data_IF_886507364803
#
_entry.id   IF_886507364803
#
_cell.length_a   1.000
_cell.length_b   1.000
_cell.length_c   1.000
_cell.angle_alpha   90.00
_cell.angle_beta   90.00
_cell.angle_gamma   90.00
#
_symmetry.space_group_name_H-M   'P 1'
#
loop_
_entity.id
_entity.type
_entity.pdbx_description
1 polymer ?
#
# COMPACT_ATOMS: atom_id res chain seq x y z
N UNK A 1 -46.86 10.29 20.35
CA UNK A 1 -46.15 10.36 18.79
C UNK A 1 -44.65 10.92 19.06
N UNK A 2 -44.40 9.64 18.46
CA UNK A 2 -42.99 9.08 18.14
C UNK A 2 -41.45 10.55 18.00
N UNK A 3 -40.58 10.58 18.86
CA UNK A 3 -39.23 10.75 19.03
C UNK A 3 -38.39 10.06 17.84
N UNK A 4 -38.13 10.95 17.08
CA UNK A 4 -36.63 10.97 16.71
C UNK A 4 -35.89 11.72 16.27
N UNK A 5 -34.70 12.62 16.99
CA UNK A 5 -33.73 12.72 16.59
C UNK A 5 -32.82 11.65 15.53
N UNK A 6 -32.59 12.16 14.14
CA UNK A 6 -31.56 11.39 12.91
C UNK A 6 -30.00 11.55 13.37
N UNK A 7 -29.82 10.68 14.12
CA UNK A 7 -27.96 10.55 14.34
C UNK A 7 -27.53 9.89 13.38
N UNK A 8 -27.86 9.63 12.16
CA UNK A 8 -26.90 9.36 11.30
C UNK A 8 -25.98 9.89 10.32
N UNK A 9 -25.59 10.90 10.92
CA UNK A 9 -24.78 11.66 9.81
C UNK A 9 -23.22 11.85 10.27
N UNK A 10 -22.93 11.76 11.37
CA UNK A 10 -21.82 11.86 12.14
C UNK A 10 -20.70 10.60 11.54
N UNK A 11 -21.15 9.70 11.31
CA UNK A 11 -20.27 7.98 11.44
C UNK A 11 -19.20 8.76 10.10
N UNK A 12 -19.31 8.94 9.42
CA UNK A 12 -18.55 9.60 8.05
C UNK A 12 -17.41 10.71 7.97
N UNK A 13 -17.44 11.39 9.41
CA UNK A 13 -17.11 12.99 9.47
C UNK A 13 -15.48 12.92 9.72
N UNK A 14 -14.99 12.10 10.54
CA UNK A 14 -13.60 12.07 11.30
C UNK A 14 -12.58 10.73 11.24
N UNK A 15 -12.27 10.08 10.67
CA UNK A 15 -11.34 9.51 10.42
C UNK A 15 -10.19 10.24 11.43
N UNK A 16 -9.76 9.10 12.55
CA UNK A 16 -8.83 9.99 13.19
C UNK A 16 -7.99 9.87 12.15
N UNK A 17 -6.67 10.75 12.75
CA UNK A 17 -5.53 11.12 12.15
C UNK A 17 -4.52 10.07 11.97
N UNK A 18 -4.57 9.15 13.22
CA UNK A 18 -3.94 8.03 12.90
C UNK A 18 -4.19 7.13 11.98
N UNK A 19 -5.76 7.03 11.76
CA UNK A 19 -6.02 5.96 10.72
C UNK A 19 -5.71 6.46 9.10
N UNK A 20 -5.57 8.28 9.30
CA UNK A 20 -5.27 8.74 7.72
C UNK A 20 -3.63 8.51 7.79
N UNK A 21 -2.88 8.79 8.73
CA UNK A 21 -1.56 8.82 8.59
C UNK A 21 -1.01 7.36 8.18
N UNK A 22 -1.64 6.04 8.74
CA UNK A 22 -1.57 4.55 8.63
C UNK A 22 -1.71 4.13 7.02
N UNK A 23 -2.96 4.48 6.70
CA UNK A 23 -3.45 4.21 5.58
C UNK A 23 -3.44 5.11 4.10
N UNK A 24 -2.44 6.18 4.43
CA UNK A 24 -1.68 7.27 3.38
C UNK A 24 -1.99 6.87 2.33
N UNK A 25 -1.48 5.63 2.01
CA UNK A 25 -1.72 5.02 0.31
C UNK A 25 -2.72 4.76 0.08
N UNK A 26 -3.68 4.84 0.54
CA UNK A 26 -5.18 4.96 -0.06
C UNK A 26 -5.68 6.00 -0.62
N UNK A 27 -6.42 6.26 -1.73
CA UNK A 27 -6.40 7.31 -2.83
C UNK A 27 -8.01 7.96 -1.33
N UNK A 28 -7.89 9.80 -1.68
CA UNK A 28 -8.20 10.24 -0.77
C UNK A 28 -9.96 10.31 -1.70
N UNK A 29 -10.73 10.83 -0.94
CA UNK A 29 -12.46 11.08 -1.22
C UNK A 29 -13.01 9.96 -2.29
N UNK A 30 -12.35 8.47 -2.39
CA UNK A 30 -13.03 7.40 -3.77
C UNK A 30 -13.82 6.71 -1.64
N UNK A 31 -13.58 6.78 -0.71
CA UNK A 31 -14.23 5.79 0.88
C UNK A 31 -13.44 5.00 0.67
N UNK A 32 -12.71 4.53 -0.27
CA UNK A 32 -11.57 3.26 0.37
C UNK A 32 -10.69 3.37 1.60
N UNK A 33 -10.60 4.03 1.98
CA UNK A 33 -9.48 4.38 3.30
C UNK A 33 -10.33 3.85 4.36
N UNK A 34 -11.56 4.96 4.81
CA UNK A 34 -12.46 5.05 5.61
C UNK A 34 -13.13 3.39 5.37
N UNK A 35 -13.58 3.04 4.62
CA UNK A 35 -13.94 1.29 4.52
C UNK A 35 -13.03 0.39 5.24
N UNK A 36 -11.12 0.83 4.84
CA UNK A 36 -10.40 -0.05 5.15
C UNK A 36 -10.14 -0.15 6.94
N UNK A 37 -9.92 1.29 7.32
CA UNK A 37 -9.93 1.68 9.07
C UNK A 37 -11.13 0.69 9.57
N UNK A 38 -12.57 1.05 8.87
CA UNK A 38 -13.63 0.23 9.50
C UNK A 38 -13.93 -1.48 9.49
N UNK A 39 -13.18 -1.99 8.61
CA UNK A 39 -13.17 -3.32 8.50
C UNK A 39 -12.16 -4.23 9.28
N UNK A 40 -10.35 -3.01 9.96
CA UNK A 40 -9.98 -3.62 10.67
C UNK A 40 -10.11 -3.10 12.13
N UNK A 41 -11.09 -1.95 12.56
CA UNK A 41 -11.70 -1.88 13.93
C UNK A 41 -12.56 -2.74 13.96
N UNK A 42 -13.74 -3.13 13.37
CA UNK A 42 -14.51 -4.39 13.22
C UNK A 42 -14.01 -5.90 13.48
N UNK A 43 -12.57 -5.68 13.38
CA UNK A 43 -11.54 -7.01 13.93
C UNK A 43 -10.68 -6.78 14.69
N UNK A 44 -11.10 -5.95 15.25
CA UNK A 44 -10.19 -5.41 16.91
C UNK A 44 -8.74 -4.99 16.63
N UNK A 45 -8.48 -4.58 15.14
CA UNK A 45 -7.12 -3.75 14.69
C UNK A 45 -7.23 -2.60 14.84
N UNK A 46 -6.05 -2.38 15.88
CA UNK A 46 -5.70 -0.95 15.75
C UNK A 46 -4.66 -0.33 15.01
N UNK A 47 -4.60 1.52 14.67
CA UNK A 47 -3.61 1.73 13.39
C UNK A 47 -2.22 1.38 13.65
N UNK A 48 -2.54 1.12 15.27
CA UNK A 48 -0.49 0.96 15.49
C UNK A 48 -0.39 -0.36 14.86
N UNK A 49 -0.80 -1.54 15.10
CA UNK A 49 -1.12 -2.44 14.65
C UNK A 49 -0.74 -2.79 13.32
N UNK A 50 -2.02 -1.83 12.03
CA UNK A 50 -1.61 -2.05 10.75
C UNK A 50 0.04 -0.94 10.25
N UNK A 51 0.32 -0.25 11.24
CA UNK A 51 1.56 1.11 10.89
C UNK A 51 2.93 -0.66 11.11
N UNK A 52 2.68 -1.40 11.77
CA UNK A 52 3.47 -2.51 12.43
C UNK A 52 3.88 -3.21 11.54
N UNK A 53 2.93 -3.53 11.28
CA UNK A 53 2.64 -4.74 9.77
C UNK A 53 3.01 -3.77 8.49
N UNK A 54 3.20 -2.81 8.03
CA UNK A 54 3.09 -1.96 7.06
C UNK A 54 4.62 -1.93 7.24
N UNK A 55 5.46 -1.54 8.40
CA UNK A 55 6.92 -0.89 8.55
C UNK A 55 8.02 -2.45 8.24
N UNK A 56 7.13 -3.88 8.93
CA UNK A 56 7.58 -4.81 8.53
C UNK A 56 7.72 -5.60 7.38
N UNK A 57 6.90 -4.94 6.35
CA UNK A 57 6.80 -5.76 5.12
C UNK A 57 5.59 -6.73 5.43
N UNK A 58 4.84 -7.02 6.25
CA UNK A 58 4.90 -8.30 6.87
C UNK A 58 5.61 -9.69 7.20
N UNK A 59 6.79 -9.21 7.32
CA UNK A 59 7.39 -10.24 8.06
C UNK A 59 7.18 -10.86 9.32
N UNK A 60 6.33 -10.59 10.15
CA UNK A 60 6.08 -11.01 11.13
C UNK A 60 4.65 -12.38 10.67
N UNK A 61 4.13 -11.69 9.85
CA UNK A 61 3.02 -12.78 9.51
C UNK A 61 3.47 -13.83 8.40
N UNK A 62 4.56 -13.68 7.47
CA UNK A 62 5.02 -14.70 6.94
C UNK A 62 5.46 -15.58 7.97
N UNK A 63 6.68 -15.07 8.84
CA UNK A 63 6.85 -16.19 9.96
C UNK A 63 6.08 -17.28 10.61
N UNK A 64 4.86 -16.42 11.05
CA UNK A 64 3.68 -16.66 11.97
C UNK A 64 3.12 -18.28 10.75
N UNK A 65 3.33 -17.78 9.74
CA UNK A 65 2.29 -18.41 8.63
C UNK A 65 3.33 -19.97 8.18
N UNK A 66 4.76 -19.31 8.10
CA UNK A 66 5.57 -20.78 7.84
C UNK A 66 5.71 -21.41 9.15
N UNK A 67 5.95 -21.10 10.26
CA UNK A 67 5.97 -21.98 11.42
C UNK A 67 4.97 -23.46 11.26
N UNK A 68 3.75 -23.39 10.31
CA UNK A 68 2.70 -24.21 10.61
C UNK A 68 2.18 -24.64 12.05
N UNK A 69 1.88 -23.54 13.19
CA UNK A 69 1.99 -24.24 14.04
C UNK A 69 0.37 -23.89 14.25
N UNK A 70 -0.40 -24.94 14.96
CA UNK A 70 -1.81 -24.36 14.80
C UNK A 70 -2.27 -23.32 16.13
N UNK A 71 -3.54 -22.57 15.33
CA UNK A 71 -3.39 -21.13 15.69
C UNK A 71 -2.55 -20.19 15.53
N UNK A 72 -1.58 -20.42 14.53
CA UNK A 72 -0.61 -19.23 14.00
C UNK A 72 -1.35 -18.27 14.26
N UNK A 73 -2.54 -17.94 13.50
CA UNK A 73 -3.30 -16.69 13.33
C UNK A 73 -3.54 -15.89 14.50
N UNK A 74 -3.64 -16.40 15.43
CA UNK A 74 -4.75 -16.35 16.82
C UNK A 74 -3.83 -14.46 17.80
N UNK A 75 -2.64 -14.48 17.13
CA UNK A 75 -1.63 -13.39 17.64
C UNK A 75 -2.00 -12.21 17.15
N UNK A 76 -3.00 -12.28 15.71
CA UNK A 76 -3.26 -11.22 15.57
C UNK A 76 -4.67 -11.31 14.36
N UNK A 77 -5.49 -11.73 15.79
CA UNK A 77 -6.82 -11.56 15.95
C UNK A 77 -7.61 -12.63 15.00
N UNK A 78 -6.62 -13.84 14.02
CA UNK A 78 -7.55 -14.97 13.49
C UNK A 78 -6.77 -14.78 11.74
N UNK A 79 -7.37 -15.69 11.55
CA UNK A 79 -7.04 -15.60 9.58
C UNK A 79 -7.78 -14.73 8.83
N UNK A 80 -8.86 -13.99 9.18
CA UNK A 80 -9.66 -12.85 8.54
C UNK A 80 -8.54 -11.64 9.02
N UNK A 81 -8.18 -11.40 10.24
CA UNK A 81 -7.68 -10.29 10.36
C UNK A 81 -5.97 -10.29 9.91
N UNK A 82 -5.83 -11.90 9.68
CA UNK A 82 -4.34 -11.68 9.04
C UNK A 82 -4.49 -11.52 7.16
N UNK A 83 -5.45 -11.69 6.70
CA UNK A 83 -6.19 -11.65 5.58
C UNK A 83 -6.05 -10.37 4.89
N UNK A 84 -6.92 -9.73 5.71
CA UNK A 84 -6.92 -7.99 5.99
C UNK A 84 -5.84 -7.55 6.41
N UNK A 85 -5.03 -7.44 7.09
CA UNK A 85 -3.73 -7.41 6.91
C UNK A 85 -2.58 -7.47 5.92
N UNK A 86 -2.80 -8.57 5.49
CA UNK A 86 -1.95 -9.47 4.19
C UNK A 86 -2.46 -8.21 2.77
N UNK A 87 -3.68 -8.20 3.00
CA UNK A 87 -3.93 -7.73 1.87
C UNK A 87 -3.49 -5.65 1.40
N UNK A 88 -3.65 -5.52 2.77
CA UNK A 88 -2.65 -3.90 3.10
C UNK A 88 -1.33 -4.00 2.42
N UNK A 89 -0.33 -4.83 3.07
CA UNK A 89 1.10 -4.82 2.62
C UNK A 89 0.60 -4.96 0.79
N UNK A 90 -0.21 -5.81 0.53
CA UNK A 90 -0.19 -6.03 -1.32
C UNK A 90 -0.24 -4.79 -1.94
N UNK A 91 -1.33 -3.96 -1.20
CA UNK A 91 -2.06 -2.28 -1.76
C UNK A 91 -0.46 -1.70 -1.53
N UNK A 92 -0.10 -1.83 -0.56
CA UNK A 92 0.81 -0.61 -0.52
C UNK A 92 2.03 -1.00 -1.33
N UNK A 93 2.71 -2.16 -1.19
CA UNK A 93 3.61 -2.68 -2.33
C UNK A 93 3.26 -2.68 -3.96
N UNK A 94 2.12 -2.79 -4.06
CA UNK A 94 1.87 -1.93 -5.45
C UNK A 94 1.43 -0.68 -5.47
N UNK A 95 1.66 0.02 -5.08
CA UNK A 95 1.93 1.72 -4.77
C UNK A 95 3.28 2.02 -4.97
N UNK A 96 4.22 1.54 -4.01
CA UNK A 96 5.66 0.95 -4.24
C UNK A 96 6.20 0.97 -5.43
N UNK A 97 5.66 -0.49 -6.19
CA UNK A 97 6.11 -1.22 -7.09
C UNK A 97 5.87 -0.13 -8.08
N UNK A 98 4.67 0.72 -8.33
CA UNK A 98 4.30 1.80 -9.76
C UNK A 98 4.56 3.29 -9.45
N UNK A 99 5.15 3.81 -8.32
CA UNK A 99 6.39 4.63 -7.88
C UNK A 99 7.73 4.52 -8.56
N UNK A 100 8.33 3.72 -8.03
CA UNK A 100 9.45 2.84 -8.84
C UNK A 100 9.44 3.05 -9.78
N UNK A 101 8.68 2.17 -10.73
CA UNK A 101 8.27 2.03 -12.54
C UNK A 101 8.00 3.33 -13.31
N UNK A 102 7.83 4.35 -12.61
CA UNK A 102 7.99 5.67 -13.03
C UNK A 102 8.99 6.14 -12.91
N UNK A 103 9.57 5.97 -11.52
CA UNK A 103 11.33 7.04 -11.61
C UNK A 103 12.05 6.22 -12.67
N UNK A 104 11.90 5.17 -12.31
CA UNK A 104 12.69 4.13 -13.99
C UNK A 104 12.03 4.74 -15.19
N UNK A 105 11.19 4.39 -15.63
CA UNK A 105 10.60 5.30 -16.86
C UNK A 105 11.34 6.89 -17.28
N UNK A 106 11.08 7.36 -16.56
CA UNK A 106 12.12 8.99 -16.49
C UNK A 106 13.43 9.05 -16.55
N UNK A 107 14.23 8.00 -15.50
CA UNK A 107 15.38 7.33 -15.62
C UNK A 107 16.06 6.78 -17.19
N UNK A 108 15.16 6.11 -17.25
CA UNK A 108 15.32 5.21 -18.82
C UNK A 108 14.99 6.28 -20.14
N UNK A 109 14.02 7.16 -19.87
CA UNK A 109 13.92 8.54 -20.98
C UNK A 109 15.35 8.93 -21.23
N UNK A 110 15.82 9.37 -20.00
CA UNK A 110 16.81 10.05 -19.87
C UNK A 110 18.25 9.71 -20.46
N UNK A 111 18.60 8.02 -20.05
CA UNK A 111 19.64 7.62 -20.30
C UNK A 111 19.42 7.02 -21.77
N UNK A 112 18.53 7.02 -22.97
CA UNK A 112 18.16 6.98 -24.49
C UNK A 112 18.45 8.38 -24.99
N UNK A 113 18.93 8.94 -24.40
CA UNK A 113 19.72 10.65 -24.50
C UNK A 113 21.03 10.78 -24.78
N UNK A 114 21.41 10.04 -24.02
CA UNK A 114 23.10 9.87 -23.70
C UNK A 114 23.64 8.55 -24.38
N UNK A 115 22.62 7.33 -24.20
CA UNK A 115 23.53 6.17 -24.83
C UNK A 115 22.56 5.08 -25.85
N UNK A 116 23.20 4.52 -26.59
CA UNK A 116 22.14 3.69 -26.94
C UNK A 116 21.17 2.35 -26.44
N UNK A 117 20.18 1.74 -26.83
CA UNK A 117 19.23 1.33 -26.49
C UNK A 117 19.83 -0.09 -25.94
N UNK A 118 20.98 -0.69 -26.49
CA UNK A 118 21.30 -1.69 -26.35
C UNK A 118 22.41 -1.53 -25.20
N UNK A 119 22.87 -0.59 -24.81
CA UNK A 119 23.61 0.08 -24.15
C UNK A 119 22.81 -0.29 -22.67
N UNK A 120 21.93 0.14 -22.73
CA UNK A 120 20.78 0.54 -21.26
C UNK A 120 20.15 -0.78 -21.17
N UNK A 121 20.05 -0.96 -21.90
CA UNK A 121 19.53 -2.45 -21.86
C UNK A 121 20.29 -3.83 -21.47
N UNK A 122 21.58 -3.79 -21.82
CA UNK A 122 22.68 -4.63 -20.81
C UNK A 122 23.12 -4.14 -19.39
N UNK A 123 22.69 -2.68 -19.31
CA UNK A 123 22.96 -2.37 -17.81
C UNK A 123 21.59 -2.89 -16.74
N UNK A 124 20.79 -2.95 -17.45
CA UNK A 124 19.04 -3.15 -16.92
C UNK A 124 18.58 -4.30 -17.04
N UNK A 125 19.23 -5.35 -17.79
CA UNK A 125 19.33 -6.80 -17.53
C UNK A 125 18.26 -6.59 -18.27
N UNK A 126 17.38 -6.46 -19.06
CA UNK A 126 16.31 -6.41 -19.93
C UNK A 126 16.84 -6.57 -22.17
N UNK A 127 15.67 -7.03 -22.30
CA UNK A 127 15.66 -6.90 -23.79
C UNK A 127 15.83 -5.51 -24.23
N UNK A 128 16.15 -5.66 -25.60
CA UNK A 128 16.39 -3.78 -25.96
C UNK A 128 14.59 -3.02 -26.20
N UNK A 129 13.99 -4.39 -26.22
CA UNK A 129 12.20 -3.50 -26.97
C UNK A 129 11.94 -3.34 -25.78
N UNK A 130 12.04 -3.77 -24.48
CA UNK A 130 11.69 -3.70 -22.78
C UNK A 130 12.20 -1.74 -22.48
N UNK A 131 13.79 -1.61 -23.03
CA UNK A 131 14.05 -0.77 -23.11
C UNK A 131 12.83 0.63 -23.36
N UNK A 132 12.35 0.37 -24.18
CA UNK A 132 11.35 1.87 -25.09
C UNK A 132 10.06 1.61 -24.14
N UNK A 133 9.62 0.23 -24.02
CA UNK A 133 8.50 0.38 -23.25
C UNK A 133 8.93 0.50 -21.54
N UNK A 134 9.60 1.03 -21.24
CA UNK A 134 9.99 1.30 -20.40
C UNK A 134 9.95 2.81 -20.12
N UNK A 135 10.98 3.42 -21.25
CA UNK A 135 10.69 5.09 -21.47
C UNK A 135 9.59 5.76 -21.61
N UNK A 136 8.58 4.62 -21.90
CA UNK A 136 7.34 5.72 -22.24
C UNK A 136 6.43 6.01 -21.39
N UNK A 137 6.09 4.84 -20.52
CA UNK A 137 5.04 5.81 -19.24
C UNK A 137 5.18 6.98 -18.67
N UNK A 138 6.23 7.24 -18.50
CA UNK A 138 6.76 8.50 -17.63
C UNK A 138 6.23 8.36 -15.99
N UNK A 139 6.11 9.31 -15.33
CA UNK A 139 5.22 9.35 -13.69
C UNK A 139 3.87 9.31 -14.43
N UNK A 140 3.60 8.80 -14.24
CA UNK A 140 1.82 8.73 -14.37
C UNK A 140 0.84 8.27 -12.78
N UNK A 141 0.33 8.96 -12.09
CA UNK A 141 -0.17 8.57 -11.26
C UNK A 141 -1.36 7.69 -10.97
N UNK A 142 -1.73 6.95 -10.14
CA UNK A 142 -1.34 7.52 -8.46
C UNK A 142 -0.56 6.54 -8.49
N UNK A 143 0.47 7.24 -7.56
CA UNK A 143 1.45 6.81 -6.23
C UNK A 143 1.25 7.57 -5.70
N UNK A 144 1.75 6.86 -4.49
CA UNK A 144 2.10 7.62 -2.60
C UNK A 144 3.00 8.36 -2.75
N UNK A 145 2.73 9.85 -2.50
CA UNK A 145 4.06 10.77 -2.13
C UNK A 145 5.28 10.14 -1.05
N UNK A 146 4.89 9.93 -0.03
CA UNK A 146 5.25 9.07 0.97
C UNK A 146 5.33 7.61 1.36
N UNK A 147 5.79 7.52 2.10
CA UNK A 147 5.70 5.98 2.64
C UNK A 147 4.91 6.17 3.89
N UNK A 148 3.89 5.41 4.67
CA UNK A 148 3.66 5.69 5.73
C UNK A 148 4.26 5.87 7.30
N UNK A 149 5.85 5.53 7.25
CA UNK A 149 6.08 5.49 8.39
C UNK A 149 7.25 6.53 8.14
N UNK A 150 7.54 7.70 7.34
CA UNK A 150 8.37 8.64 6.96
C UNK A 150 7.97 9.66 8.21
N UNK A 151 8.38 9.45 8.83
CA UNK A 151 8.20 10.62 10.11
C UNK A 151 8.56 11.95 9.81
N UNK A 152 7.57 12.91 9.61
CA UNK A 152 7.65 14.40 9.61
C UNK A 152 8.56 15.48 10.65
#
# INVERSE_FOLDING_TARGET
>A
MKSQPGGDSNQGALLDEQWRAVLLHRTDGDGSRQTAARRFAEQGIGPEQVRAVLADGGDALYAAAASGRHGWADAFGGPLAVALLSAEVGILAAHLNSRASGVRSMAVAELLDEYSAVTVAGELGVARQKVYEIARPGLRPPYIEQVPWRTT
#
